data_IF_919030966166
#
_entry.id   IF_919030966166
#
_cell.length_a   1.000
_cell.length_b   1.000
_cell.length_c   1.000
_cell.angle_alpha   90.00
_cell.angle_beta   90.00
_cell.angle_gamma   90.00
#
_symmetry.space_group_name_H-M   'P 1'
#
loop_
_entity.id
_entity.type
_entity.pdbx_description
1 polymer ?
#
# COMPACT_ATOMS: atom_id res chain seq x y z
N UNK A 1 -39.07 0.85 41.60
CA UNK A 1 -39.28 0.55 40.52
C UNK A 1 -38.00 0.70 39.80
N UNK A 2 -36.69 0.12 40.00
CA UNK A 2 -35.23 0.25 39.54
C UNK A 2 -34.97 -0.32 38.38
N UNK A 3 -34.86 0.79 37.46
CA UNK A 3 -35.06 0.43 35.93
C UNK A 3 -33.53 0.24 35.68
N UNK A 4 -32.77 -0.88 35.79
CA UNK A 4 -31.03 -1.54 35.20
C UNK A 4 -31.05 -0.92 33.77
N UNK A 5 -30.58 0.00 33.55
CA UNK A 5 -29.97 -0.08 32.17
C UNK A 5 -28.89 -0.94 31.65
N UNK A 6 -28.77 -1.54 31.16
CA UNK A 6 -28.03 -2.62 30.70
C UNK A 6 -27.26 -2.09 29.77
N UNK A 7 -26.59 -1.22 29.75
CA UNK A 7 -25.44 -0.52 28.43
C UNK A 7 -24.40 -2.00 28.53
N UNK A 8 -25.09 -2.85 26.99
CA UNK A 8 -24.30 -3.89 26.32
C UNK A 8 -23.29 -3.35 26.37
N UNK A 9 -21.71 -4.22 26.20
CA UNK A 9 -20.62 -3.91 25.89
C UNK A 9 -20.80 -3.73 24.44
N UNK A 10 -20.57 -2.82 23.54
CA UNK A 10 -20.21 -2.54 22.54
C UNK A 10 -18.56 -3.07 22.22
N UNK A 11 -18.96 -4.67 22.27
CA UNK A 11 -17.61 -5.07 21.98
C UNK A 11 -17.36 -5.02 20.05
N UNK A 12 -16.31 -3.87 19.57
CA UNK A 12 -16.10 -3.78 18.83
C UNK A 12 -15.73 -5.41 18.06
N UNK A 13 -17.11 -5.30 17.07
CA UNK A 13 -16.88 -6.61 16.36
C UNK A 13 -15.96 -6.24 14.80
N UNK A 14 -15.12 -7.70 14.33
CA UNK A 14 -14.81 -7.27 13.03
C UNK A 14 -15.73 -6.77 12.01
N UNK A 15 -14.92 -5.59 11.30
CA UNK A 15 -16.00 -4.65 10.30
C UNK A 15 -16.34 -5.69 9.40
N UNK A 16 -17.49 -5.93 8.76
CA UNK A 16 -17.69 -6.49 7.64
C UNK A 16 -17.91 -5.85 5.97
N UNK A 17 -17.69 -6.62 5.31
CA UNK A 17 -18.01 -6.28 3.76
C UNK A 17 -18.80 -5.18 3.05
N UNK A 18 -19.83 -5.02 4.08
CA UNK A 18 -20.82 -4.59 3.61
C UNK A 18 -20.30 -2.18 4.15
N UNK A 19 -19.89 -2.99 5.60
CA UNK A 19 -19.30 -2.04 6.37
C UNK A 19 -18.32 -1.06 5.61
N UNK A 20 -17.08 -2.12 4.93
CA UNK A 20 -15.93 -1.48 4.50
C UNK A 20 -16.50 -1.22 2.80
N UNK A 21 -17.36 -1.69 1.87
CA UNK A 21 -18.13 -0.53 1.29
C UNK A 21 -18.73 0.56 1.21
N UNK A 22 -19.33 0.81 2.31
CA UNK A 22 -20.30 1.84 3.25
C UNK A 22 -19.16 2.94 3.92
N UNK A 23 -17.72 2.69 4.37
CA UNK A 23 -17.02 3.46 4.30
C UNK A 23 -15.85 4.19 3.50
N UNK A 24 -15.66 3.34 2.12
CA UNK A 24 -15.03 3.94 1.41
C UNK A 24 -15.82 4.92 0.37
N UNK A 25 -17.29 4.50 0.16
CA UNK A 25 -18.73 5.19 0.20
C UNK A 25 -18.37 6.80 0.64
N UNK A 26 -18.71 6.54 1.90
CA UNK A 26 -18.45 7.63 2.51
C UNK A 26 -17.43 8.84 2.53
N UNK A 27 -15.97 8.03 2.08
CA UNK A 27 -14.60 8.66 1.80
C UNK A 27 -15.04 9.81 0.96
N UNK A 28 -14.84 8.71 -0.43
CA UNK A 28 -15.12 9.41 -1.82
C UNK A 28 -16.17 10.17 -1.52
N UNK A 29 -17.33 10.70 -0.89
CA UNK A 29 -17.85 11.79 -0.93
C UNK A 29 -17.47 13.23 -0.26
N UNK A 30 -16.06 12.64 0.68
CA UNK A 30 -15.61 13.75 1.35
C UNK A 30 -14.28 13.91 0.38
N UNK A 31 -13.63 13.13 0.20
CA UNK A 31 -12.01 13.53 -0.52
C UNK A 31 -12.44 12.40 -1.81
N UNK A 32 -12.26 13.15 -2.58
CA UNK A 32 -12.15 12.48 -4.36
C UNK A 32 -11.25 12.07 -5.27
N UNK A 33 -10.38 13.63 -4.33
CA UNK A 33 -8.71 13.17 -5.40
C UNK A 33 -7.58 13.07 -3.92
N UNK A 34 -7.56 12.01 -2.79
CA UNK A 34 -6.77 12.16 -2.09
C UNK A 34 -5.16 11.87 -2.34
N UNK A 35 -3.84 13.09 -1.84
CA UNK A 35 -2.84 13.08 -2.63
C UNK A 35 -2.77 13.27 -3.85
N UNK A 36 -4.07 13.84 -4.26
CA UNK A 36 -3.82 14.31 -6.03
C UNK A 36 -4.01 13.17 -7.22
N UNK A 37 -4.53 11.67 -6.07
CA UNK A 37 -4.73 10.77 -6.76
C UNK A 37 -6.41 10.47 -7.16
N UNK A 38 -6.36 10.84 -8.72
CA UNK A 38 -8.01 11.09 -8.84
C UNK A 38 -8.70 10.03 -8.54
N UNK A 39 -9.80 9.57 -7.48
CA UNK A 39 -10.53 7.73 -7.51
C UNK A 39 -11.72 8.69 -8.04
N UNK A 40 -11.77 8.14 -9.56
CA UNK A 40 -13.02 8.28 -10.65
C UNK A 40 -13.84 6.89 -9.86
N UNK A 41 -15.67 7.27 -9.99
CA UNK A 41 -16.24 6.21 -9.41
C UNK A 41 -16.81 5.97 -8.05
N UNK A 42 -17.65 5.09 -8.01
CA UNK A 42 -18.12 4.67 -6.72
C UNK A 42 -17.14 3.29 -6.30
N UNK A 43 -17.61 3.07 -5.08
CA UNK A 43 -17.48 1.49 -4.01
C UNK A 43 -18.46 0.45 -5.23
N UNK A 44 -18.14 -0.17 -6.08
CA UNK A 44 -18.74 -1.67 -6.79
C UNK A 44 -18.64 -2.56 -6.40
N UNK A 45 -17.39 -3.26 -5.74
CA UNK A 45 -17.34 -4.86 -5.76
C UNK A 45 -16.00 -4.84 -4.36
N UNK A 46 -17.03 -5.47 -3.42
CA UNK A 46 -15.42 -6.46 -2.13
C UNK A 46 -14.79 -7.39 -1.98
N UNK A 47 -13.95 -7.79 -2.16
CA UNK A 47 -13.14 -9.12 -1.80
C UNK A 47 -12.67 -8.81 -0.57
N UNK A 48 -13.01 -9.53 0.11
CA UNK A 48 -12.31 -10.01 1.60
C UNK A 48 -10.88 -11.19 1.46
N UNK A 49 -10.34 -10.89 2.06
CA UNK A 49 -8.69 -11.41 2.48
C UNK A 49 -8.46 -12.06 4.15
N UNK A 50 -8.33 -12.99 4.08
CA UNK A 50 -7.81 -13.37 5.47
C UNK A 50 -7.19 -13.32 5.81
N UNK A 51 -6.72 -13.43 7.10
CA UNK A 51 -5.30 -14.05 7.74
C UNK A 51 -5.29 -15.38 8.36
N UNK A 52 -3.63 -15.53 8.95
CA UNK A 52 -3.87 -16.95 9.02
C UNK A 52 -4.90 -18.52 9.65
N UNK A 53 -5.79 -18.07 10.07
CA UNK A 53 -6.76 -18.04 10.70
C UNK A 53 -8.18 -18.39 10.24
N UNK A 54 -8.45 -17.60 8.75
CA UNK A 54 -9.22 -17.82 8.02
C UNK A 54 -10.28 -16.40 8.41
N UNK A 55 -9.76 -15.36 9.45
CA UNK A 55 -10.88 -14.84 9.76
C UNK A 55 -10.70 -13.14 8.60
N UNK A 56 -11.36 -12.43 8.73
CA UNK A 56 -11.14 -11.57 7.48
C UNK A 56 -10.12 -10.51 8.12
N UNK A 57 -8.90 -10.25 7.13
CA UNK A 57 -7.84 -9.79 7.62
C UNK A 57 -8.17 -8.05 7.07
N UNK A 58 -8.06 -7.93 6.16
CA UNK A 58 -8.88 -6.93 5.13
C UNK A 58 -9.42 -7.00 4.01
N UNK A 59 -10.18 -6.02 3.41
CA UNK A 59 -11.24 -5.91 2.57
C UNK A 59 -10.48 -5.05 0.93
N UNK A 60 -10.64 -5.49 -0.44
CA UNK A 60 -10.56 -4.30 -1.53
C UNK A 60 -11.53 -4.02 -2.30
N UNK A 61 -12.08 -2.94 -1.78
CA UNK A 61 -13.20 -2.26 -2.85
C UNK A 61 -12.40 -1.82 -3.35
N UNK A 62 -12.94 -2.16 -5.46
CA UNK A 62 -12.85 -1.97 -5.77
C UNK A 62 -13.91 -0.61 -6.54
N UNK A 63 -13.51 -0.22 -7.30
CA UNK A 63 -14.70 1.19 -7.92
C UNK A 63 -14.92 0.83 -9.28
N UNK A 64 -16.14 1.42 -9.73
CA UNK A 64 -16.56 0.86 -11.26
C UNK A 64 -16.13 1.78 -12.04
N UNK A 65 -15.31 3.35 -12.12
CA UNK A 65 -14.09 3.83 -12.64
C UNK A 65 -13.16 3.41 -12.95
N UNK A 66 -12.24 3.33 -11.83
CA UNK A 66 -11.55 2.11 -11.80
C UNK A 66 -10.27 2.28 -10.76
N UNK A 67 -9.80 1.72 -10.52
CA UNK A 67 -9.02 1.52 -8.60
C UNK A 67 -9.32 0.97 -7.71
N UNK A 68 -9.16 1.26 -7.01
CA UNK A 68 -9.35 0.31 -5.43
C UNK A 68 -8.60 1.03 -4.23
N UNK A 69 -9.19 0.69 -3.14
CA UNK A 69 -9.30 1.27 -1.81
C UNK A 69 -9.21 -0.37 -0.80
N UNK A 70 -7.87 -0.59 0.10
CA UNK A 70 -7.55 -1.23 0.81
C UNK A 70 -8.06 -0.58 2.62
N UNK A 71 -9.09 -1.49 3.26
CA UNK A 71 -9.96 -1.34 4.12
C UNK A 71 -9.56 -2.21 5.57
N UNK A 72 -9.04 -2.04 6.57
CA UNK A 72 -8.68 -3.02 7.76
C UNK A 72 -10.43 -3.87 8.11
N UNK A 73 -10.09 -5.53 8.59
CA UNK A 73 -11.23 -5.49 8.27
C UNK A 73 -11.87 -5.48 10.26
N UNK A 74 -11.20 -4.19 10.79
CA UNK A 74 -11.34 -3.85 12.67
C UNK A 74 -11.55 -2.52 12.59
N UNK A 75 -12.52 -1.86 13.15
CA UNK A 75 -12.58 -0.47 13.62
C UNK A 75 -11.92 -0.01 14.20
N UNK A 76 -11.22 -1.09 14.94
CA UNK A 76 -9.75 0.14 15.59
C UNK A 76 -8.65 0.01 14.46
N UNK A 77 -8.43 -0.18 13.47
CA UNK A 77 -7.73 0.35 13.02
C UNK A 77 -7.85 1.14 11.75
N UNK A 78 -7.06 2.17 11.43
CA UNK A 78 -7.30 2.96 10.03
C UNK A 78 -8.30 2.86 9.12
N UNK A 79 -9.29 3.17 8.79
CA UNK A 79 -10.20 2.76 7.58
C UNK A 79 -9.72 2.54 5.62
N UNK A 80 -9.00 3.53 6.13
CA UNK A 80 -8.39 4.02 4.40
C UNK A 80 -6.99 3.88 4.76
N UNK A 81 -6.13 2.44 4.35
CA UNK A 81 -4.83 2.07 4.83
C UNK A 81 -3.95 2.10 3.65
N UNK A 82 -4.85 2.21 2.54
CA UNK A 82 -3.73 2.31 0.87
C UNK A 82 -5.31 2.36 -0.25
N UNK A 83 -4.77 3.17 -0.90
CA UNK A 83 -5.63 3.39 -2.28
C UNK A 83 -4.81 3.69 -3.83
N UNK A 84 -5.70 3.18 -4.78
CA UNK A 84 -4.95 3.55 -6.19
C UNK A 84 -6.01 3.62 -6.88
N UNK A 85 -5.62 5.03 -7.94
CA UNK A 85 -6.37 5.22 -8.85
C UNK A 85 -6.90 4.25 -9.94
N UNK A 86 -5.89 3.33 -10.17
CA UNK A 86 -5.86 2.62 -11.45
C UNK A 86 -5.09 1.31 -10.81
N UNK A 87 -5.55 0.14 -11.96
CA UNK A 87 -5.02 -1.30 -11.73
C UNK A 87 -6.09 -2.25 -11.03
N UNK A 88 -5.56 -3.30 -11.06
CA UNK A 88 -6.50 -4.43 -10.12
C UNK A 88 -5.49 -4.66 -8.83
N UNK A 89 -5.77 -5.07 -7.55
CA UNK A 89 -5.47 -5.87 -6.80
C UNK A 89 -4.87 -7.52 -7.10
N UNK A 90 -3.57 -8.08 -6.75
CA UNK A 90 -2.71 -8.55 -6.85
C UNK A 90 -2.56 -9.25 -5.42
N UNK A 91 -2.73 -9.94 -4.84
CA UNK A 91 -2.20 -10.57 -3.36
C UNK A 91 -1.01 -11.07 -3.01
N UNK A 92 -0.40 -11.72 -4.48
CA UNK A 92 0.56 -12.62 -4.54
C UNK A 92 1.79 -11.70 -3.89
N UNK A 93 2.76 -12.46 -3.51
CA UNK A 93 3.98 -11.85 -2.68
C UNK A 93 5.07 -11.31 -3.64
N UNK A 94 4.96 -12.19 -5.20
CA UNK A 94 5.95 -11.63 -6.25
C UNK A 94 5.23 -10.02 -6.19
N UNK A 95 3.62 -9.72 -6.22
CA UNK A 95 3.64 -8.26 -6.07
C UNK A 95 3.90 -7.18 -5.11
N UNK A 96 4.41 -6.43 -5.52
CA UNK A 96 5.31 -5.51 -4.05
C UNK A 96 4.14 -4.81 -3.10
N UNK A 97 3.00 -4.44 -3.70
CA UNK A 97 1.66 -3.53 -3.00
C UNK A 97 1.16 -4.81 -2.70
N UNK A 98 0.75 -5.49 -3.17
CA UNK A 98 0.24 -7.03 -2.50
C UNK A 98 0.93 -7.67 -1.64
N UNK A 99 2.14 -8.23 -1.62
CA UNK A 99 2.92 -8.19 -0.58
C UNK A 99 2.85 -7.72 0.70
N UNK A 100 3.19 -5.93 0.50
CA UNK A 100 3.05 -5.37 1.44
C UNK A 100 1.67 -5.12 2.31
N UNK A 101 0.68 -5.42 1.88
CA UNK A 101 -0.37 -5.22 2.06
C UNK A 101 -1.21 -6.35 3.04
N UNK A 102 -0.36 -7.90 2.03
CA UNK A 102 -0.96 -8.92 2.51
C UNK A 102 -0.29 -9.16 3.91
N UNK A 103 1.22 -8.34 4.29
CA UNK A 103 1.78 -8.84 5.26
C UNK A 103 1.66 -7.84 6.37
N UNK A 104 1.36 -6.59 5.99
CA UNK A 104 1.15 -5.08 7.12
C UNK A 104 -0.23 -5.56 7.58
N UNK A 105 -1.23 -5.60 6.75
CA UNK A 105 -2.34 -4.83 7.36
C UNK A 105 -3.02 -6.63 8.43
N UNK A 106 -2.84 -7.77 8.20
CA UNK A 106 -3.27 -8.70 8.91
C UNK A 106 -2.62 -8.26 10.93
N UNK A 107 -1.34 -8.45 10.35
CA UNK A 107 -0.24 -7.67 11.90
C UNK A 107 -1.13 -6.61 12.57
N UNK A 108 -1.72 -5.50 11.90
CA UNK A 108 -2.19 -3.99 12.65
C UNK A 108 -3.91 -4.86 12.86
N UNK A 109 -4.88 -5.63 12.75
CA UNK A 109 -5.67 -6.40 12.75
C UNK A 109 -5.53 -6.90 14.11
N UNK A 110 -4.49 -8.04 13.94
CA UNK A 110 -4.20 -8.54 14.95
C UNK A 110 -3.97 -7.82 16.79
N UNK A 111 -2.90 -7.08 16.54
CA UNK A 111 -2.29 -5.81 17.60
C UNK A 111 -3.80 -5.59 18.35
N UNK A 112 -4.86 -5.02 17.55
CA UNK A 112 -6.03 -4.11 18.25
C UNK A 112 -6.82 -5.31 18.77
N UNK A 113 -7.16 -6.69 18.16
CA UNK A 113 -8.01 -8.22 18.71
C UNK A 113 -7.49 -8.32 20.02
N UNK A 114 -5.80 -8.05 20.05
CA UNK A 114 -5.14 -8.32 21.54
C UNK A 114 -4.36 -6.99 22.00
N UNK A 115 -4.89 -6.04 22.42
CA UNK A 115 -4.27 -4.85 22.71
C UNK A 115 -3.76 -5.21 24.05
N UNK A 116 -2.39 -4.74 24.03
CA UNK A 116 -1.42 -4.98 25.62
C UNK A 116 -0.33 -3.62 26.15
N UNK A 117 -1.17 -2.50 25.02
CA UNK A 117 -0.62 -1.20 26.03
C UNK A 117 -1.72 -0.35 25.41
N UNK A 118 -1.56 0.94 26.31
CA UNK A 118 -2.50 2.24 26.24
C UNK A 118 -2.40 3.02 25.35
N UNK A 119 -1.62 3.45 24.78
CA UNK A 119 -1.28 3.91 23.27
C UNK A 119 -1.90 3.46 22.23
N UNK A 120 -1.82 1.97 22.21
CA UNK A 120 -3.33 1.13 20.98
C UNK A 120 -4.79 1.63 21.68
N UNK A 121 -4.85 1.70 22.39
CA UNK A 121 -6.28 1.99 22.94
C UNK A 121 -6.97 3.77 22.64
N UNK A 122 -5.97 4.75 22.41
CA UNK A 122 -5.81 5.73 21.96
C UNK A 122 -6.62 6.02 20.61
N UNK A 123 -4.81 5.23 19.82
CA UNK A 123 -4.94 4.77 18.31
C UNK A 123 -6.37 4.48 17.92
N UNK A 124 -7.24 3.18 18.47
CA UNK A 124 -7.85 2.98 18.32
C UNK A 124 -9.45 3.44 18.87
N UNK A 125 -9.41 4.00 19.68
CA UNK A 125 -10.62 5.06 19.67
C UNK A 125 -10.74 6.48 18.38
N UNK A 126 -9.25 6.96 17.83
CA UNK A 126 -9.91 7.76 17.05
C UNK A 126 -10.03 7.33 15.82
N UNK A 127 -9.30 5.95 15.32
CA UNK A 127 -9.42 4.85 14.54
C UNK A 127 -11.56 4.79 14.56
N UNK A 128 -11.83 4.62 15.02
CA UNK A 128 -13.07 4.23 15.39
C UNK A 128 -14.29 5.75 15.63
N UNK A 129 -13.46 6.38 15.64
CA UNK A 129 -14.33 8.27 14.99
C UNK A 129 -14.24 8.02 13.89
N UNK A 130 -13.37 7.63 13.67
CA UNK A 130 -13.12 8.07 11.86
C UNK A 130 -14.23 7.26 11.46
N UNK A 131 -13.94 5.59 11.45
CA UNK A 131 -15.12 4.95 10.89
C UNK A 131 -16.43 5.24 11.11
N UNK A 132 -16.90 5.74 12.71
CA UNK A 132 -18.45 6.31 12.75
C UNK A 132 -18.33 7.52 11.76
N UNK A 133 -17.44 8.16 11.54
CA UNK A 133 -17.98 9.50 10.81
C UNK A 133 -18.23 9.12 9.34
N UNK A 134 -17.26 8.32 8.88
CA UNK A 134 -17.54 7.72 7.43
C UNK A 134 -18.83 7.05 6.89
N UNK A 135 -19.21 6.28 8.12
CA UNK A 135 -20.17 5.22 8.31
C UNK A 135 -21.63 6.13 8.10
N UNK A 136 -21.07 7.27 8.95
CA UNK A 136 -22.31 8.52 8.70
C UNK A 136 -22.67 8.76 7.62
N UNK A 137 -21.98 9.65 7.25
CA UNK A 137 -21.70 10.04 5.73
C UNK A 137 -22.45 9.30 4.66
N UNK A 138 -21.81 8.14 4.55
CA UNK A 138 -22.13 7.02 3.74
C UNK A 138 -23.71 7.14 3.94
N UNK A 139 -24.51 7.61 4.85
CA UNK A 139 -25.69 7.50 5.39
C UNK A 139 -26.58 8.69 5.05
N UNK A 140 -25.71 9.82 5.15
CA UNK A 140 -26.56 10.92 5.11
C UNK A 140 -26.45 11.05 3.67
N UNK A 141 -27.77 11.83 3.08
CA UNK A 141 -27.84 12.58 1.77
C UNK A 141 -27.54 13.96 2.20
N UNK A 142 -25.79 14.33 1.50
CA UNK A 142 -25.46 15.45 1.25
C UNK A 142 -25.59 16.43 2.39
N UNK A 143 -24.94 16.62 3.47
CA UNK A 143 -24.42 17.35 4.35
C UNK A 143 -22.92 17.94 3.83
N UNK A 144 -22.71 19.48 3.62
CA UNK A 144 -21.54 20.19 4.04
C UNK A 144 -21.16 20.02 5.38
N UNK A 145 -19.96 19.71 5.42
CA UNK A 145 -19.08 19.83 6.96
C UNK A 145 -17.72 19.17 6.99
N UNK A 146 -16.80 20.10 6.63
CA UNK A 146 -15.24 19.49 6.60
C UNK A 146 -14.48 18.20 6.41
N UNK A 147 -13.47 18.48 6.14
CA UNK A 147 -12.88 17.29 5.70
C UNK A 147 -12.33 16.40 7.48
N UNK A 148 -12.02 14.91 7.08
CA UNK A 148 -11.52 14.02 7.58
C UNK A 148 -10.35 14.67 7.98
N UNK A 149 -9.83 14.87 9.40
CA UNK A 149 -8.68 15.52 9.96
C UNK A 149 -7.66 14.26 9.23
N UNK A 150 -6.85 14.38 8.31
CA UNK A 150 -6.33 13.98 7.53
C UNK A 150 -4.88 14.66 6.66
N UNK A 151 -4.51 14.19 6.85
CA UNK A 151 -2.76 15.07 5.50
C UNK A 151 -3.50 14.53 4.18
N UNK A 152 -4.48 15.40 3.77
CA UNK A 152 -4.71 14.77 2.02
C UNK A 152 -4.14 15.34 1.18
N UNK A 153 -3.23 16.68 1.23
CA UNK A 153 -3.20 16.99 -0.24
C UNK A 153 -1.38 16.56 -0.11
N UNK A 154 -0.30 16.88 -1.45
CA UNK A 154 0.27 16.39 -1.92
C UNK A 154 1.44 17.07 -1.46
N UNK A 155 2.21 17.41 -0.30
CA UNK A 155 3.31 17.84 -0.09
C UNK A 155 4.57 17.94 -0.41
N UNK A 156 4.85 16.61 -1.18
CA UNK A 156 5.81 16.71 -2.03
C UNK A 156 5.77 15.79 -3.30
N UNK A 157 5.29 15.86 -4.35
CA UNK A 157 4.68 15.46 -5.84
C UNK A 157 5.94 13.94 -5.37
N UNK A 158 5.23 12.48 -6.29
CA UNK A 158 6.51 11.43 -6.51
C UNK A 158 7.67 12.07 -7.45
N UNK A 159 8.44 11.92 -6.90
CA UNK A 159 10.26 12.26 -7.70
C UNK A 159 10.32 11.37 -8.53
N UNK A 160 10.09 10.48 -8.47
CA UNK A 160 10.58 9.30 -8.85
C UNK A 160 9.30 9.18 -10.46
N UNK A 161 9.52 9.28 -11.25
CA UNK A 161 8.88 9.33 -12.40
C UNK A 161 8.87 7.85 -13.22
N UNK A 162 9.93 6.72 -13.14
CA UNK A 162 10.65 5.67 -13.57
C UNK A 162 9.25 4.56 -13.43
N UNK A 163 8.92 3.71 -13.80
CA UNK A 163 8.16 2.50 -13.92
C UNK A 163 8.99 1.03 -13.50
N UNK A 164 10.20 1.02 -13.38
CA UNK A 164 11.42 -0.37 -14.07
C UNK A 164 10.89 -1.39 -13.00
N UNK A 165 11.07 -2.50 -13.66
CA UNK A 165 11.19 -4.11 -13.06
C UNK A 165 12.57 -4.28 -12.76
N UNK A 166 12.53 -5.79 -12.88
CA UNK A 166 13.67 -6.28 -12.46
C UNK A 166 14.15 -7.38 -13.30
N UNK A 167 13.61 -7.52 -14.47
CA UNK A 167 13.76 -8.55 -15.47
C UNK A 167 13.73 -7.33 -16.81
N UNK A 168 13.27 -7.97 -17.71
CA UNK A 168 12.52 -7.47 -18.69
C UNK A 168 11.87 -6.16 -18.83
N UNK A 169 11.64 -5.78 -20.57
CA UNK A 169 11.15 -4.24 -20.83
C UNK A 169 10.99 -4.66 -21.83
N UNK A 170 8.82 -4.85 -22.28
CA UNK A 170 9.43 -5.50 -23.83
C UNK A 170 9.35 -6.44 -24.22
N UNK A 171 9.28 -7.37 -23.34
CA UNK A 171 9.94 -9.17 -23.32
C UNK A 171 11.29 -9.40 -23.38
N UNK A 172 12.03 -7.95 -23.36
CA UNK A 172 13.45 -8.00 -23.53
C UNK A 172 14.71 -7.95 -22.60
N UNK A 173 15.00 -8.74 -22.14
CA UNK A 173 15.94 -8.70 -21.06
C UNK A 173 16.64 -7.27 -21.11
N UNK A 174 16.71 -6.27 -20.10
CA UNK A 174 16.74 -5.31 -19.53
C UNK A 174 17.27 -4.76 -18.06
N UNK A 175 16.54 -5.29 -17.28
CA UNK A 175 16.83 -4.99 -16.09
C UNK A 175 17.96 -5.64 -15.80
N UNK A 176 18.27 -6.93 -15.74
CA UNK A 176 18.66 -7.97 -15.59
C UNK A 176 20.20 -8.37 -16.50
N UNK A 177 20.12 -7.38 -17.31
CA UNK A 177 21.56 -8.09 -18.37
C UNK A 177 23.03 -8.51 -18.08
N UNK A 178 23.00 -8.29 -16.82
CA UNK A 178 24.37 -8.12 -15.98
C UNK A 178 24.04 -9.47 -15.03
N UNK A 179 23.13 -9.62 -14.77
CA UNK A 179 22.90 -10.41 -13.87
C UNK A 179 23.65 -12.30 -13.81
N UNK A 180 24.03 -13.32 -13.41
CA UNK A 180 24.73 -14.31 -14.14
C UNK A 180 22.92 -14.56 -13.98
N UNK A 181 23.04 -15.60 -15.81
CA UNK A 181 22.09 -16.62 -16.77
C UNK A 181 20.60 -15.32 -16.78
N UNK A 182 20.73 -14.18 -16.48
CA UNK A 182 19.66 -13.10 -16.44
C UNK A 182 18.50 -13.17 -15.47
N UNK A 183 18.88 -13.39 -14.44
CA UNK A 183 17.92 -13.73 -13.34
C UNK A 183 17.78 -12.36 -13.10
N UNK A 184 16.63 -11.89 -12.24
CA UNK A 184 15.89 -10.40 -11.79
C UNK A 184 17.34 -10.07 -10.87
N UNK A 185 16.93 -8.62 -11.29
CA UNK A 185 18.37 -7.93 -10.45
C UNK A 185 18.34 -7.67 -9.04
N UNK A 186 16.61 -7.84 -8.88
CA UNK A 186 16.45 -7.45 -7.13
C UNK A 186 15.62 -6.10 -6.86
N UNK A 187 14.66 -6.13 -6.00
CA UNK A 187 13.94 -5.28 -5.70
C UNK A 187 14.74 -4.57 -5.13
N UNK A 188 15.72 -4.00 -4.35
CA UNK A 188 17.41 -3.18 -3.72
C UNK A 188 17.94 -2.67 -5.26
N UNK A 189 18.22 -3.23 -6.14
CA UNK A 189 19.14 -2.99 -7.32
C UNK A 189 17.99 -2.16 -7.53
N UNK A 190 16.76 -2.83 -8.55
CA UNK A 190 15.93 -1.79 -8.84
C UNK A 190 15.16 -0.54 -8.23
N UNK A 191 15.30 -0.36 -7.20
CA UNK A 191 14.43 1.03 -6.21
C UNK A 191 16.33 1.35 -6.10
N UNK A 192 17.07 1.25 -6.29
CA UNK A 192 18.53 2.38 -6.51
C UNK A 192 18.49 2.48 -7.55
N UNK A 193 18.37 2.01 -8.67
CA UNK A 193 18.53 2.47 -9.96
C UNK A 193 17.41 3.20 -10.69
N UNK A 194 16.21 3.39 -9.75
CA UNK A 194 15.44 4.83 -10.59
C UNK A 194 15.74 5.85 -9.43
N UNK A 195 16.52 5.72 -8.43
CA UNK A 195 16.86 6.74 -8.03
C UNK A 195 18.25 7.39 -8.12
N UNK A 196 18.88 7.05 -8.76
CA UNK A 196 19.90 7.30 -9.53
C UNK A 196 19.69 7.67 -11.06
N UNK A 197 18.59 7.41 -11.34
CA UNK A 197 17.48 7.64 -12.44
C UNK A 197 17.25 9.37 -12.41
N UNK A 198 16.56 9.36 -11.31
CA UNK A 198 16.10 10.39 -10.90
C UNK A 198 16.70 11.81 -10.66
N UNK A 199 18.41 11.53 -10.13
CA UNK A 199 19.33 12.46 -9.67
C UNK A 199 19.95 12.51 -10.77
N UNK A 200 19.89 11.76 -11.98
CA UNK A 200 20.92 11.73 -12.94
C UNK A 200 22.44 11.70 -12.65
N UNK A 201 22.77 10.88 -11.13
CA UNK A 201 24.02 10.99 -10.82
C UNK A 201 24.19 9.47 -10.75
N UNK A 202 25.72 9.16 -10.46
CA UNK A 202 26.87 9.74 -10.69
C UNK A 202 26.90 10.41 -12.46
N UNK A 203 27.94 11.50 -12.47
CA UNK A 203 27.71 11.54 -14.19
C UNK A 203 29.03 11.08 -14.59
N UNK A 204 29.72 10.70 -13.76
CA UNK A 204 31.09 10.15 -13.78
C UNK A 204 31.56 8.29 -13.47
N UNK A 205 32.39 7.54 -14.17
CA UNK A 205 31.91 6.04 -13.51
C UNK A 205 32.75 6.13 -12.29
N UNK A 206 31.76 5.13 -11.42
CA UNK A 206 32.35 4.97 -9.85
C UNK A 206 33.77 3.28 -10.71
N UNK A 207 34.42 3.41 -9.56
CA UNK A 207 35.75 2.22 -9.74
C UNK A 207 35.15 1.46 -9.75
N UNK A 208 36.41 0.20 -10.62
CA UNK A 208 35.59 -0.92 -11.09
C UNK A 208 36.19 -2.02 -9.87
N UNK A 209 35.31 -2.02 -8.68
CA UNK A 209 35.81 -3.05 -7.86
C UNK A 209 35.38 -4.13 -7.47
N UNK A 210 36.43 -5.22 -7.26
CA UNK A 210 35.77 -6.53 -7.82
C UNK A 210 35.41 -7.25 -6.09
N UNK A 211 34.87 -7.73 -6.46
CA UNK A 211 34.06 -8.44 -5.25
C UNK A 211 33.72 -9.79 -5.65
N UNK A 212 33.18 -10.93 -4.10
CA UNK A 212 33.01 -11.89 -4.54
C UNK A 212 31.31 -12.31 -4.23
N UNK A 213 30.48 -12.63 -5.75
CA UNK A 213 29.29 -13.28 -5.73
C UNK A 213 29.38 -14.98 -5.29
N UNK A 214 27.62 -15.44 -5.15
CA UNK A 214 27.40 -16.57 -5.07
C UNK A 214 26.69 -16.67 -5.92
N UNK A 215 27.06 -17.36 -6.94
CA UNK A 215 26.05 -18.04 -8.00
C UNK A 215 25.20 -19.42 -7.87
N UNK A 216 24.27 -19.87 -7.57
CA UNK A 216 23.94 -21.13 -7.26
C UNK A 216 24.52 -22.02 -6.31
N UNK A 217 25.02 -21.07 -5.21
CA UNK A 217 26.08 -21.46 -3.96
C UNK A 217 27.55 -21.54 -4.81
N UNK A 218 27.84 -21.37 -5.86
CA UNK A 218 28.94 -21.64 -6.22
C UNK A 218 29.78 -20.07 -5.59
N UNK A 219 30.91 -19.76 -5.37
CA UNK A 219 31.84 -18.68 -5.23
C UNK A 219 32.07 -18.30 -6.73
N UNK A 220 32.09 -17.34 -6.85
CA UNK A 220 32.46 -16.42 -8.23
C UNK A 220 32.80 -15.03 -8.16
N UNK A 221 34.06 -14.45 -8.19
CA UNK A 221 34.44 -13.17 -8.44
C UNK A 221 33.80 -12.65 -9.58
N UNK A 222 33.05 -11.25 -9.60
CA UNK A 222 32.96 -9.78 -10.19
C UNK A 222 33.56 -9.25 -10.14
N UNK A 223 33.39 -8.25 -11.28
CA UNK A 223 33.78 -6.68 -11.58
C UNK A 223 32.93 -5.43 -11.33
N UNK A 224 33.11 -4.75 -10.45
CA UNK A 224 31.92 -3.82 -10.99
C UNK A 224 31.82 -3.28 -12.40
N UNK A 225 31.21 -3.09 -13.66
CA UNK A 225 31.00 -2.12 -14.64
C UNK A 225 31.64 -0.89 -14.53
N UNK A 226 31.31 -0.32 -12.98
CA UNK A 226 31.59 1.13 -13.14
C UNK A 226 30.64 2.37 -14.30
N UNK A 227 30.09 2.11 -15.04
CA UNK A 227 29.38 2.74 -15.17
C UNK A 227 30.57 2.60 -16.81
N UNK A 228 30.89 1.87 -17.52
CA UNK A 228 31.50 2.10 -18.48
C UNK A 228 31.08 3.28 -19.62
N UNK A 229 30.84 4.29 -19.33
CA UNK A 229 30.13 5.52 -20.58
C UNK A 229 29.35 5.11 -21.41
N UNK A 230 28.55 3.82 -21.40
CA UNK A 230 27.92 3.44 -22.70
C UNK A 230 26.27 3.75 -22.22
N UNK A 231 26.02 3.69 -21.24
CA UNK A 231 24.76 4.07 -20.49
C UNK A 231 24.14 5.19 -21.22
N UNK A 232 25.11 6.43 -21.89
CA UNK A 232 24.44 7.60 -22.46
C UNK A 232 24.15 8.40 -20.88
N UNK A 233 24.42 9.94 -21.12
CA UNK A 233 23.53 10.68 -20.50
C UNK A 233 22.37 9.94 -19.81
N UNK A 234 22.02 10.91 -18.90
CA UNK A 234 20.70 10.62 -18.51
C UNK A 234 19.92 11.58 -18.87
N UNK A 235 19.84 11.37 -20.11
CA UNK A 235 18.59 12.19 -20.98
C UNK A 235 17.36 11.40 -20.70
#
# INVERSE_FOLDING_TARGET
>A
MLVAAFAAPAWAAPTSAAQALAVVSGWLSLEAAPLGAPLVGQAAAVAAYGDIAGLPAYYVVTLDGQGLVIVPADDEVEPIVAFSPSGQFDPSEANPFGALVSNDIPGRVMAVRQPTDKLAAQAASEAQAKWSRLLGTASATAQTEQGIPTINDVRVSPLVATTWGQDTAGGVNTYNIYTPGNRVCGCVATAMAQLMRFHQFPTAGVGTASYTISVCEVASSRALRGGNGSGGAYD
#
